data_IF_719884902268
#
_entry.id   IF_719884902268
#
_cell.length_a   1.000
_cell.length_b   1.000
_cell.length_c   1.000
_cell.angle_alpha   90.00
_cell.angle_beta   90.00
_cell.angle_gamma   90.00
#
_symmetry.space_group_name_H-M   'P 1'
#
loop_
_entity.id
_entity.type
_entity.pdbx_description
1 polymer ?
#
# COMPACT_ATOMS: atom_id res chain seq x y z
N UNK A 1 -24.24 -7.34 -19.08
CA UNK A 1 -22.74 -7.06 -19.06
C UNK A 1 -21.71 -6.35 -19.27
N UNK A 2 -21.21 -5.74 -18.53
CA UNK A 2 -20.81 -4.47 -18.55
C UNK A 2 -19.43 -5.07 -19.00
N UNK A 3 -19.18 -3.72 -20.18
CA UNK A 3 -18.37 -3.99 -20.98
C UNK A 3 -16.45 -4.02 -20.24
N UNK A 4 -15.66 -4.38 -20.53
CA UNK A 4 -14.50 -4.44 -20.16
C UNK A 4 -13.94 -3.41 -19.56
N UNK A 5 -13.84 -2.02 -20.58
CA UNK A 5 -13.63 -0.41 -20.11
C UNK A 5 -14.50 0.03 -19.31
N UNK A 6 -15.81 -0.77 -18.28
CA UNK A 6 -16.19 0.13 -17.34
C UNK A 6 -16.08 -0.64 -15.76
N UNK A 7 -15.40 -1.97 -16.33
CA UNK A 7 -14.91 -2.60 -15.05
C UNK A 7 -13.77 -1.72 -14.47
N UNK A 8 -12.65 -1.40 -15.02
CA UNK A 8 -11.19 -1.25 -14.04
C UNK A 8 -10.86 0.73 -14.83
N UNK A 9 -10.62 1.06 -13.77
CA UNK A 9 -10.41 2.52 -13.77
C UNK A 9 -8.77 2.94 -13.06
N UNK A 10 -8.40 3.43 -14.03
CA UNK A 10 -6.98 4.15 -13.88
C UNK A 10 -7.75 5.64 -12.96
N UNK A 11 -7.38 5.69 -11.68
CA UNK A 11 -7.37 6.62 -10.71
C UNK A 11 -6.03 7.47 -10.32
N UNK A 12 -5.24 7.04 -10.80
CA UNK A 12 -3.95 7.82 -10.91
C UNK A 12 -2.87 7.64 -11.83
N UNK A 13 -2.14 8.28 -12.02
CA UNK A 13 -1.94 9.49 -11.95
C UNK A 13 -2.79 10.09 -12.81
N UNK A 14 -3.19 11.41 -12.58
CA UNK A 14 -3.67 12.24 -14.03
C UNK A 14 -2.37 12.49 -14.93
N UNK A 15 -3.06 12.99 -15.78
CA UNK A 15 -1.54 13.69 -16.95
C UNK A 15 -0.93 14.52 -16.31
N UNK A 16 -1.66 15.96 -15.40
CA UNK A 16 -1.11 16.71 -14.60
C UNK A 16 0.11 16.70 -13.76
N UNK A 17 -1.01 15.67 -12.54
CA UNK A 17 0.54 15.21 -11.76
C UNK A 17 1.08 14.31 -11.93
N UNK A 18 1.30 13.79 -12.99
CA UNK A 18 2.28 13.04 -13.61
C UNK A 18 3.38 14.11 -14.16
N UNK A 19 3.05 14.89 -14.94
CA UNK A 19 4.07 15.81 -15.43
C UNK A 19 4.57 16.92 -14.28
N UNK A 20 4.04 17.04 -13.52
CA UNK A 20 3.87 17.53 -11.93
C UNK A 20 5.53 16.67 -11.54
N UNK A 21 5.41 15.52 -11.16
CA UNK A 21 6.02 13.89 -10.61
C UNK A 21 7.14 13.95 -11.56
N UNK A 22 7.16 14.57 -12.63
CA UNK A 22 8.12 14.32 -13.85
C UNK A 22 9.92 15.76 -13.42
N UNK A 23 8.96 16.50 -13.07
CA UNK A 23 9.75 17.97 -12.64
C UNK A 23 10.41 17.91 -11.28
N UNK A 24 10.19 16.97 -10.42
CA UNK A 24 10.55 16.93 -8.98
C UNK A 24 11.24 15.41 -8.83
N UNK A 25 11.05 15.15 -9.94
CA UNK A 25 12.13 13.61 -10.25
C UNK A 25 13.93 13.42 -10.45
N UNK A 26 14.14 13.26 -9.45
CA UNK A 26 15.94 13.45 -9.94
C UNK A 26 16.69 12.88 -10.78
N UNK A 27 15.57 11.79 -11.32
CA UNK A 27 16.50 10.70 -12.37
C UNK A 27 15.96 11.87 -13.86
N UNK A 28 14.44 12.56 -14.06
CA UNK A 28 14.50 13.42 -14.88
C UNK A 28 15.76 14.16 -15.49
N UNK A 29 16.69 13.97 -16.57
CA UNK A 29 17.82 14.39 -16.64
C UNK A 29 17.28 16.58 -16.94
N UNK A 30 17.79 17.34 -15.85
CA UNK A 30 17.73 18.58 -15.71
C UNK A 30 19.03 19.02 -16.95
N UNK A 31 19.34 19.84 -17.89
CA UNK A 31 20.20 20.14 -18.70
C UNK A 31 21.60 19.82 -17.98
N UNK A 32 21.64 19.89 -16.59
CA UNK A 32 23.11 20.33 -16.48
C UNK A 32 22.96 19.94 -14.71
N UNK A 33 23.47 18.88 -14.46
CA UNK A 33 24.04 18.35 -13.37
C UNK A 33 24.44 16.59 -13.14
N UNK A 34 26.14 16.59 -12.95
CA UNK A 34 26.86 15.45 -12.90
C UNK A 34 25.86 14.43 -12.17
N UNK A 35 26.41 13.50 -12.48
CA UNK A 35 25.94 11.79 -11.99
C UNK A 35 26.14 11.46 -10.70
N UNK A 36 27.15 12.19 -9.47
CA UNK A 36 27.93 11.99 -8.57
C UNK A 36 26.77 11.57 -7.29
N UNK A 37 25.61 11.92 -7.01
CA UNK A 37 24.97 12.19 -6.18
C UNK A 37 23.78 10.94 -5.62
N UNK A 38 24.11 10.01 -6.73
CA UNK A 38 23.27 8.76 -6.54
C UNK A 38 23.95 7.73 -5.85
N UNK A 39 25.47 7.42 -5.61
CA UNK A 39 26.09 6.48 -5.18
C UNK A 39 25.72 6.25 -3.80
N UNK A 40 26.78 7.71 -3.43
CA UNK A 40 26.17 7.90 -2.32
C UNK A 40 25.10 7.78 -1.09
N UNK A 41 24.17 7.63 -1.68
CA UNK A 41 22.57 7.57 -0.86
C UNK A 41 22.98 6.27 -0.64
N UNK A 42 22.95 5.28 -2.02
CA UNK A 42 22.97 3.54 -1.77
C UNK A 42 23.58 2.85 -0.68
N UNK A 43 25.02 3.89 -0.29
CA UNK A 43 26.01 3.28 0.58
C UNK A 43 25.48 3.28 2.24
N UNK A 44 24.88 4.11 2.65
CA UNK A 44 24.46 4.50 3.68
C UNK A 44 23.52 3.86 4.57
N UNK A 45 22.35 3.07 3.70
CA UNK A 45 21.75 2.11 3.96
C UNK A 45 21.61 0.74 4.51
N UNK A 46 23.38 0.52 4.56
CA UNK A 46 23.79 -0.84 4.88
C UNK A 46 23.82 -1.37 6.40
N UNK A 47 23.57 -0.74 7.21
CA UNK A 47 23.79 -0.94 8.35
C UNK A 47 23.26 0.31 9.08
N UNK A 48 21.95 -0.53 9.15
CA UNK A 48 21.31 -0.11 10.83
C UNK A 48 20.74 -1.35 11.38
N UNK A 49 20.73 -1.01 12.97
CA UNK A 49 20.36 -1.74 14.25
C UNK A 49 19.02 -1.54 14.13
N UNK A 50 18.04 -2.28 13.81
CA UNK A 50 17.05 -2.18 14.21
C UNK A 50 16.44 -2.02 15.72
N UNK A 51 16.05 -0.56 15.93
CA UNK A 51 15.45 -0.03 17.21
C UNK A 51 13.71 -0.56 16.99
N UNK A 52 13.05 -1.30 18.26
CA UNK A 52 11.93 -1.55 18.36
C UNK A 52 11.42 -0.61 19.21
N UNK A 53 9.91 -0.10 18.05
CA UNK A 53 9.15 1.00 19.24
C UNK A 53 7.86 -0.29 19.52
N UNK A 54 7.56 0.07 20.64
CA UNK A 54 6.24 -0.41 21.41
C UNK A 54 5.22 0.10 20.69
N UNK A 55 3.78 -0.89 20.18
CA UNK A 55 2.89 -0.06 19.49
C UNK A 55 1.58 -1.06 20.02
N UNK A 56 0.48 -0.32 20.31
CA UNK A 56 -0.77 -1.01 20.86
C UNK A 56 -2.41 -0.99 20.13
N UNK A 57 -3.12 -1.27 20.48
CA UNK A 57 -4.00 -1.19 19.50
C UNK A 57 -4.46 0.33 19.57
N UNK A 58 -4.86 0.81 20.37
CA UNK A 58 -4.54 2.44 20.94
C UNK A 58 -3.85 3.26 20.28
N UNK A 59 -2.57 3.16 19.94
CA UNK A 59 -1.77 3.81 19.73
C UNK A 59 -0.64 3.50 18.68
N UNK A 60 -1.26 4.40 17.41
CA UNK A 60 -0.94 3.51 16.12
C UNK A 60 0.77 4.42 15.90
N UNK A 61 2.01 3.64 15.20
CA UNK A 61 2.82 4.21 15.10
C UNK A 61 3.13 5.00 13.83
N UNK A 62 2.43 4.64 12.53
CA UNK A 62 2.38 5.26 11.52
C UNK A 62 2.46 6.71 11.90
N UNK A 63 3.02 7.62 10.45
CA UNK A 63 3.38 9.18 10.65
C UNK A 63 2.27 9.82 10.07
N UNK A 64 1.70 10.26 9.66
CA UNK A 64 0.88 11.65 8.52
C UNK A 64 1.73 11.92 7.92
N UNK A 65 2.93 13.02 8.16
CA UNK A 65 3.39 13.32 7.27
C UNK A 65 5.03 12.78 6.90
N UNK A 66 4.81 12.02 6.05
CA UNK A 66 5.71 11.15 5.44
C UNK A 66 5.52 11.28 3.85
N UNK A 67 6.92 10.94 2.94
CA UNK A 67 7.02 11.12 1.70
C UNK A 67 7.46 9.82 1.13
N UNK A 68 7.49 9.61 -0.24
CA UNK A 68 8.00 8.94 -1.07
C UNK A 68 8.71 9.61 -2.11
N UNK A 69 9.33 8.56 -3.02
CA UNK A 69 10.29 9.40 -4.34
C UNK A 69 8.78 9.69 -5.26
N UNK A 70 9.32 10.35 -5.73
CA UNK A 70 8.23 10.65 -7.18
C UNK A 70 8.05 9.92 -7.94
N UNK A 71 9.30 8.93 -8.41
CA UNK A 71 9.15 7.75 -8.85
C UNK A 71 8.02 6.86 -8.84
N UNK A 72 8.08 6.69 -7.20
CA UNK A 72 6.67 5.84 -6.39
C UNK A 72 5.69 5.86 -6.62
N UNK A 73 5.68 7.85 -6.63
CA UNK A 73 4.15 8.72 -6.65
C UNK A 73 4.06 8.64 -8.38
N UNK A 74 4.23 8.34 -8.99
CA UNK A 74 3.76 7.92 -10.61
C UNK A 74 3.24 6.70 -10.65
N UNK A 75 3.35 5.70 -9.67
CA UNK A 75 2.65 4.28 -9.74
C UNK A 75 1.20 4.41 -10.46
N UNK A 76 1.03 3.97 -11.25
CA UNK A 76 -0.55 3.48 -11.52
C UNK A 76 -1.27 3.34 -10.41
N UNK A 77 -2.11 3.57 -10.32
CA UNK A 77 -3.78 3.54 -9.23
C UNK A 77 -4.41 2.61 -9.89
N UNK A 78 -5.10 1.11 -10.06
CA UNK A 78 -6.34 0.68 -10.95
C UNK A 78 -7.28 0.11 -9.85
N UNK A 79 -8.28 0.72 -10.09
CA UNK A 79 -10.00 0.52 -9.24
C UNK A 79 -10.50 -0.54 -10.29
N UNK A 80 -10.41 -1.77 -9.48
CA UNK A 80 -11.87 -2.72 -10.57
C UNK A 80 -12.54 -3.18 -9.98
N UNK A 81 -14.23 -2.91 -11.00
CA UNK A 81 -15.49 -3.59 -9.85
C UNK A 81 -15.60 -4.58 -10.72
N UNK A 82 -15.34 -5.47 -9.57
CA UNK A 82 -15.95 -7.21 -9.63
C UNK A 82 -17.18 -7.31 -8.86
N UNK A 83 -17.19 -8.76 -8.55
CA UNK A 83 -18.12 -9.48 -7.63
C UNK A 83 -16.95 -8.95 -6.16
N UNK A 84 -16.00 -8.96 -6.45
CA UNK A 84 -15.23 -8.45 -5.19
C UNK A 84 -14.33 -7.13 -5.71
N UNK A 85 -14.70 -5.86 -5.56
CA UNK A 85 -14.01 -4.95 -6.14
C UNK A 85 -12.26 -4.87 -5.39
N UNK A 86 -11.51 -4.64 -6.25
CA UNK A 86 -10.13 -4.75 -6.12
C UNK A 86 -9.46 -3.15 -6.28
N UNK A 87 -8.41 -2.82 -5.30
CA UNK A 87 -7.40 -1.45 -5.69
C UNK A 87 -6.19 -2.37 -5.42
N UNK A 88 -5.30 -2.10 -6.82
CA UNK A 88 -3.97 -2.32 -7.08
C UNK A 88 -3.32 -1.08 -7.34
N UNK A 89 -2.12 -1.11 -6.09
CA UNK A 89 -1.51 0.50 -6.02
C UNK A 89 -0.31 0.65 -6.39
N UNK A 90 0.65 -0.36 -6.54
CA UNK A 90 2.19 -0.37 -7.19
C UNK A 90 2.90 0.14 -6.14
N UNK A 91 3.68 1.04 -6.30
CA UNK A 91 4.64 1.52 -5.71
C UNK A 91 4.06 2.98 -5.02
N UNK A 92 2.77 3.15 -5.05
CA UNK A 92 1.91 4.47 -4.54
C UNK A 92 2.31 5.12 -3.60
N UNK A 93 2.25 6.39 -3.05
CA UNK A 93 2.63 7.14 -2.03
C UNK A 93 1.21 7.91 -1.78
N UNK A 94 1.48 8.52 -0.68
CA UNK A 94 0.51 9.45 0.55
C UNK A 94 -0.07 10.05 -1.02
N UNK A 95 0.06 10.97 -1.96
CA UNK A 95 -0.08 12.03 -2.47
C UNK A 95 -0.59 11.23 -3.49
N UNK A 96 -0.33 10.16 -4.39
CA UNK A 96 -1.13 9.17 -5.24
C UNK A 96 -2.57 8.67 -4.69
N UNK A 97 -2.49 8.46 -3.85
CA UNK A 97 -3.41 7.42 -3.17
C UNK A 97 -4.86 8.87 -2.61
N UNK A 98 -3.92 9.92 -2.06
CA UNK A 98 -5.08 10.94 -1.79
C UNK A 98 -5.89 11.07 -2.88
N UNK A 99 -4.79 11.75 -4.22
CA UNK A 99 -6.07 11.91 -5.46
C UNK A 99 -6.60 11.05 -6.10
N UNK A 100 -6.19 9.56 -6.32
CA UNK A 100 -7.18 8.27 -6.37
C UNK A 100 -8.28 8.34 -5.49
N UNK A 101 -8.16 8.63 -4.26
CA UNK A 101 -9.62 8.29 -3.43
C UNK A 101 -10.12 9.99 -3.52
N UNK A 102 -9.69 10.75 -3.97
CA UNK A 102 -10.83 11.99 -4.39
C UNK A 102 -10.98 11.94 -5.47
N UNK A 103 -10.61 11.59 -6.91
CA UNK A 103 -11.05 11.31 -8.19
C UNK A 103 -12.16 10.02 -7.55
N UNK A 104 -12.18 9.11 -7.18
CA UNK A 104 -12.96 8.46 -7.04
C UNK A 104 -14.37 8.35 -6.43
N UNK A 105 -14.20 9.39 -5.40
CA UNK A 105 -15.30 10.19 -4.80
C UNK A 105 -16.00 11.18 -5.30
N UNK A 106 -15.62 11.99 -6.63
CA UNK A 106 -16.11 12.80 -7.24
C UNK A 106 -16.37 11.92 -8.73
N UNK A 107 -16.11 10.91 -8.63
CA UNK A 107 -16.98 10.26 -9.62
C UNK A 107 -18.21 9.10 -8.70
N UNK A 108 -18.37 9.37 -7.99
CA UNK A 108 -19.48 8.39 -7.14
C UNK A 108 -18.87 7.09 -7.15
N UNK A 109 -18.09 7.06 -6.60
CA UNK A 109 -17.44 5.40 -6.40
C UNK A 109 -16.85 5.72 -4.81
N UNK A 110 -17.25 5.35 -3.75
CA UNK A 110 -16.84 5.58 -2.22
C UNK A 110 -15.88 4.33 -2.77
N UNK A 111 -14.43 3.99 -2.71
CA UNK A 111 -13.67 3.12 -2.43
C UNK A 111 -13.17 2.03 -1.12
N UNK A 112 -13.55 3.04 0.17
CA UNK A 112 -13.47 2.64 1.49
C UNK A 112 -14.66 1.42 1.17
N UNK A 113 -15.65 1.99 0.88
CA UNK A 113 -17.31 0.97 1.11
C UNK A 113 -17.21 -0.31 0.45
N UNK A 114 -16.76 0.31 -0.81
CA UNK A 114 -16.96 -0.85 -1.74
C UNK A 114 -15.89 -1.67 -1.84
N UNK A 115 -14.62 -2.02 -1.24
CA UNK A 115 -13.06 -2.29 -1.80
C UNK A 115 -13.08 -3.96 -0.53
N UNK A 116 -13.13 -5.00 -1.58
CA UNK A 116 -12.96 -6.12 -0.55
C UNK A 116 -11.42 -6.33 -0.86
N UNK A 117 -10.48 -6.55 -2.00
CA UNK A 117 -9.20 -6.75 -2.04
C UNK A 117 -8.16 -5.97 -2.60
N UNK A 118 -6.92 -5.78 -1.84
CA UNK A 118 -6.58 -4.24 -1.96
C UNK A 118 -4.74 -4.79 -1.70
N UNK A 119 -4.01 -3.69 -2.72
CA UNK A 119 -2.52 -4.67 -2.78
C UNK A 119 -1.91 -3.28 -2.10
N UNK A 120 -1.26 -3.40 -0.86
CA UNK A 120 -0.36 -3.14 -0.03
C UNK A 120 0.63 -2.30 -0.85
N UNK A 121 0.53 -1.27 -1.04
CA UNK A 121 1.65 -0.44 -1.75
C UNK A 121 3.00 -0.57 -1.27
N UNK A 122 3.85 -0.71 -2.04
CA UNK A 122 5.37 -0.52 -2.23
C UNK A 122 5.90 -1.36 -0.96
N UNK A 123 5.14 -2.86 -1.58
CA UNK A 123 5.57 -4.12 -0.27
C UNK A 123 5.58 -3.94 0.98
N UNK A 124 4.56 -3.42 1.35
CA UNK A 124 4.31 -2.58 2.76
C UNK A 124 5.31 -1.91 3.19
N UNK A 125 6.01 -0.31 2.98
CA UNK A 125 6.88 0.21 2.94
C UNK A 125 5.96 1.23 4.07
N UNK A 126 6.80 2.16 5.05
CA UNK A 126 6.08 2.97 5.59
C UNK A 126 6.22 4.44 5.73
N UNK A 127 6.29 4.74 4.50
CA UNK A 127 6.63 5.73 3.39
C UNK A 127 5.14 6.14 2.33
N UNK A 128 4.49 5.22 2.13
CA UNK A 128 3.62 5.17 1.28
C UNK A 128 2.32 4.92 1.44
N UNK A 129 1.97 5.07 3.06
CA UNK A 129 0.69 5.43 3.82
C UNK A 129 1.03 5.71 5.05
N UNK A 130 -0.45 6.54 5.85
CA UNK A 130 -0.41 7.25 7.20
C UNK A 130 -1.66 6.50 7.07
N UNK A 131 -1.96 7.27 8.87
CA UNK A 131 -3.43 6.89 9.11
C UNK A 131 -4.69 7.23 8.63
N UNK A 132 -4.67 8.56 8.32
CA UNK A 132 -5.45 9.48 7.30
C UNK A 132 -5.85 8.73 6.24
N UNK A 133 -4.70 8.30 5.70
CA UNK A 133 -4.91 7.77 4.17
C UNK A 133 -5.51 6.39 4.00
N UNK A 134 -5.22 5.91 4.98
CA UNK A 134 -5.64 4.23 5.41
C UNK A 134 -6.94 4.64 5.90
N UNK A 135 -7.53 5.42 6.61
CA UNK A 135 -8.86 5.72 7.01
C UNK A 135 -10.09 6.09 5.80
N UNK A 136 -9.53 7.12 4.88
CA UNK A 136 -10.17 7.10 4.14
C UNK A 136 -10.10 6.46 2.81
N UNK A 137 -8.96 5.34 2.57
CA UNK A 137 -8.93 4.18 1.57
C UNK A 137 -9.90 2.96 2.07
N UNK A 138 -9.82 2.23 3.31
CA UNK A 138 -10.08 0.96 4.02
C UNK A 138 -10.92 1.65 4.66
N UNK A 139 -11.36 2.25 5.71
CA UNK A 139 -12.36 2.30 7.19
C UNK A 139 -11.72 3.03 8.22
N UNK A 140 -11.99 3.34 9.03
CA UNK A 140 -11.64 3.67 10.58
C UNK A 140 -11.28 2.38 11.17
N UNK A 141 -10.19 2.61 12.58
CA UNK A 141 -10.02 2.00 13.44
C UNK A 141 -11.15 1.23 13.87
N UNK A 142 -11.28 -0.18 14.26
CA UNK A 142 -11.84 -0.93 14.66
C UNK A 142 -12.01 -1.60 15.76
N UNK A 143 -13.17 -2.15 16.79
CA UNK A 143 -12.78 -2.81 18.01
C UNK A 143 -11.54 -4.22 17.55
N UNK A 144 -10.66 -4.01 18.26
CA UNK A 144 -9.76 -5.57 18.52
C UNK A 144 -10.03 -6.90 18.22
N UNK A 145 -9.81 -7.18 17.43
CA UNK A 145 -10.46 -8.94 16.48
C UNK A 145 -11.95 -8.58 15.65
N UNK A 146 -12.25 -7.43 15.71
CA UNK A 146 -13.33 -6.95 14.47
C UNK A 146 -12.34 -6.94 13.22
N UNK A 147 -13.04 -7.45 12.35
CA UNK A 147 -13.17 -7.79 10.74
C UNK A 147 -13.77 -6.81 9.69
N UNK A 148 -13.69 -5.91 9.19
CA UNK A 148 -14.61 -5.71 7.64
C UNK A 148 -14.48 -7.04 6.86
N UNK A 149 -14.16 -8.00 6.93
CA UNK A 149 -14.10 -8.93 5.49
C UNK A 149 -13.11 -8.26 4.27
N UNK A 150 -12.39 -7.34 4.51
CA UNK A 150 -11.62 -7.16 3.52
C UNK A 150 -10.54 -7.88 3.86
N UNK A 151 -9.64 -7.85 2.33
CA UNK A 151 -8.14 -8.60 2.40
C UNK A 151 -7.41 -7.97 1.75
N UNK A 152 -6.10 -7.95 2.35
CA UNK A 152 -4.55 -7.07 1.53
C UNK A 152 -3.64 -8.35 1.09
N UNK A 153 -3.17 -8.14 -0.21
CA UNK A 153 -1.80 -9.10 0.10
C UNK A 153 -0.84 -7.83 -0.34
N UNK A 154 0.36 -8.04 0.50
CA UNK A 154 1.66 -7.78 0.17
C UNK A 154 2.30 -8.37 -0.38
N UNK A 155 3.01 -7.76 -2.02
CA UNK A 155 4.16 -8.89 -2.76
C UNK A 155 5.54 -8.40 -1.89
N UNK A 156 6.16 -9.34 -1.59
CA UNK A 156 7.70 -9.44 -0.86
C UNK A 156 8.68 -10.46 -1.94
N UNK A 157 9.55 -9.86 -1.26
CA UNK A 157 10.28 -11.59 -1.89
C UNK A 157 10.76 -11.92 -0.54
N UNK A 158 11.40 -13.34 -1.23
CA UNK A 158 12.22 -13.96 0.10
C UNK A 158 13.00 -13.62 0.61
N UNK A 159 13.18 -13.76 2.03
CA UNK A 159 14.35 -12.79 3.02
C UNK A 159 14.61 -11.32 3.08
N UNK A 160 13.24 -10.77 2.18
CA UNK A 160 12.46 -9.07 2.57
C UNK A 160 12.37 -8.78 3.52
N UNK A 161 12.70 -7.74 4.29
CA UNK A 161 12.48 -7.78 5.55
C UNK A 161 11.01 -6.73 5.38
N UNK A 162 10.81 -6.64 4.31
CA UNK A 162 9.11 -6.21 4.45
C UNK A 162 7.72 -7.48 4.87
N UNK A 163 6.68 -7.26 4.41
CA UNK A 163 6.25 -5.54 5.47
C UNK A 163 6.62 -5.60 6.36
N UNK A 164 6.65 -3.99 6.75
CA UNK A 164 6.73 -3.47 7.83
C UNK A 164 5.87 -3.54 8.87
N UNK A 165 6.14 -4.56 10.47
CA UNK A 165 5.15 -4.76 10.93
C UNK A 165 4.09 -3.43 11.34
N UNK A 166 4.71 -2.66 11.40
CA UNK A 166 3.74 -0.98 12.04
C UNK A 166 2.42 -0.72 10.77
N UNK A 167 3.28 -1.58 9.47
CA UNK A 167 2.40 -1.11 8.03
C UNK A 167 1.02 -2.69 8.65
N UNK A 168 2.00 -3.87 8.91
CA UNK A 168 0.53 -5.04 9.16
C UNK A 168 0.11 -4.29 9.98
N UNK A 169 0.30 -4.03 11.61
CA UNK A 169 -0.66 -3.55 12.41
C UNK A 169 -1.87 -2.31 12.01
N UNK A 170 -1.29 -1.26 10.70
CA UNK A 170 -2.10 -0.72 10.45
C UNK A 170 -3.70 -0.85 9.78
N UNK A 171 -2.99 -2.08 8.58
CA UNK A 171 -4.43 -2.80 8.40
C UNK A 171 -5.21 -3.56 9.14
N UNK A 172 -4.21 -4.07 9.95
CA UNK A 172 -5.39 -5.62 10.85
C UNK A 172 -5.96 -4.37 11.53
N UNK A 173 -5.70 -3.54 12.23
CA UNK A 173 -6.71 -2.81 13.47
C UNK A 173 -7.45 -1.89 12.78
N UNK A 174 -7.45 -1.77 11.02
CA UNK A 174 -8.87 -1.37 10.43
C UNK A 174 -9.82 -2.44 10.18
N UNK A 175 -9.61 -3.80 10.72
CA UNK A 175 -10.01 -5.02 10.39
C UNK A 175 -9.56 -5.69 8.76
N UNK A 176 -8.82 -5.30 8.42
CA UNK A 176 -8.35 -6.01 6.90
C UNK A 176 -6.98 -7.32 7.23
N UNK A 177 -7.24 -7.77 7.05
CA UNK A 177 -6.53 -9.66 6.57
C UNK A 177 -5.56 -9.49 6.08
N UNK A 178 -4.44 -9.28 6.53
CA UNK A 178 -2.79 -8.98 5.69
C UNK A 178 -2.77 -10.35 5.39
N UNK A 179 -2.07 -10.51 4.04
CA UNK A 179 -1.14 -11.84 3.41
C UNK A 179 -0.10 -11.09 3.01
N UNK A 180 0.99 -12.29 2.92
CA UNK A 180 2.44 -11.58 2.55
C UNK A 180 2.99 -13.10 1.28
N UNK A 181 3.66 -12.61 0.09
CA UNK A 181 3.85 -13.71 -0.81
C UNK A 181 5.03 -14.31 0.01
N UNK A 182 6.08 -13.72 0.47
CA UNK A 182 7.18 -14.17 0.80
C UNK A 182 8.06 -15.56 0.11
N UNK A 183 7.98 -14.90 -1.42
CA UNK A 183 8.23 -15.82 -2.68
C UNK A 183 7.35 -16.86 -2.58
N UNK A 184 6.25 -16.74 -2.29
CA UNK A 184 5.12 -17.83 -2.48
C UNK A 184 4.20 -17.42 -3.69
N UNK A 185 3.45 -18.27 -4.10
CA UNK A 185 2.49 -17.61 -5.16
C UNK A 185 1.25 -17.73 -4.41
N UNK A 186 0.36 -16.99 -3.72
CA UNK A 186 -0.62 -16.87 -2.88
C UNK A 186 -1.85 -16.72 -3.79
N UNK A 187 -3.31 -16.65 -3.53
CA UNK A 187 -4.27 -17.04 -4.55
C UNK A 187 -5.50 -16.19 -3.41
N UNK A 188 -6.19 -15.25 -4.15
CA UNK A 188 -7.24 -14.48 -3.49
C UNK A 188 -8.59 -15.13 -4.02
N UNK A 189 -9.69 -15.31 -3.73
CA UNK A 189 -10.75 -15.86 -4.59
C UNK A 189 -11.99 -15.61 -3.85
N UNK A 190 -13.23 -15.20 -4.04
CA UNK A 190 -14.62 -15.26 -3.32
C UNK A 190 -15.69 -15.61 -4.28
N UNK A 191 -16.08 -16.62 -3.54
CA UNK A 191 -17.60 -16.83 -4.42
C UNK A 191 -17.27 -18.28 -5.17
N UNK A 192 -15.95 -18.72 -4.97
CA UNK A 192 -15.90 -20.08 -5.66
C UNK A 192 -15.00 -21.19 -5.20
N UNK A 193 -15.54 -21.95 -5.64
CA UNK A 193 -15.08 -23.48 -5.19
C UNK A 193 -13.39 -23.28 -4.98
N UNK A 194 -13.16 -24.25 -3.80
CA UNK A 194 -12.25 -24.53 -3.62
C UNK A 194 -10.91 -25.06 -4.45
N UNK A 195 -9.99 -24.40 -4.47
CA UNK A 195 -9.02 -25.20 -5.34
C UNK A 195 -8.30 -25.96 -4.95
N UNK A 196 -8.29 -27.56 -6.01
CA UNK A 196 -7.72 -28.77 -5.34
C UNK A 196 -6.25 -28.52 -5.57
N UNK A 197 -5.48 -29.09 -4.37
CA UNK A 197 -4.14 -28.67 -4.31
C UNK A 197 -3.45 -27.49 -3.82
N UNK A 198 -4.73 -26.54 -3.18
CA UNK A 198 -4.27 -24.83 -2.57
C UNK A 198 -4.42 -25.17 -0.68
N UNK A 199 -4.49 -24.84 0.35
CA UNK A 199 -4.53 -24.69 1.56
C UNK A 199 -4.85 -23.11 1.64
N UNK A 200 -5.51 -23.43 2.62
CA UNK A 200 -5.73 -21.53 3.34
C UNK A 200 -3.99 -21.77 3.79
N UNK A 201 -4.00 -19.62 4.02
CA UNK A 201 -2.91 -19.28 4.54
C UNK A 201 -3.80 -18.50 5.61
N UNK A 202 -2.91 -18.00 6.64
CA UNK A 202 -3.14 -17.66 8.10
C UNK A 202 -2.69 -15.89 7.86
N UNK A 203 -3.12 -15.45 8.31
CA UNK A 203 -2.94 -13.73 8.39
C UNK A 203 -1.96 -13.34 8.91
N UNK A 204 -1.36 -12.19 8.66
CA UNK A 204 -0.41 -11.52 9.60
C UNK A 204 -1.06 -11.52 10.80
N UNK A 205 -0.59 -11.73 11.85
CA UNK A 205 -1.17 -11.09 13.19
C UNK A 205 -0.37 -9.39 13.34
N UNK A 206 -1.07 -9.35 14.01
CA UNK A 206 -0.70 -7.85 14.87
C UNK A 206 -0.12 -8.03 15.99
N UNK A 207 1.05 -7.24 15.98
CA UNK A 207 2.50 -7.42 17.13
C UNK A 207 2.97 -6.07 17.58
N UNK A 208 3.08 -6.46 19.06
CA UNK A 208 3.45 -4.60 19.82
C UNK A 208 4.67 -4.22 19.03
N UNK A 209 5.50 -5.15 19.04
CA UNK A 209 6.75 -4.79 18.82
C UNK A 209 7.29 -4.55 16.89
N UNK A 210 7.20 -3.45 16.91
CA UNK A 210 7.24 -2.56 15.53
C UNK A 210 8.64 -1.49 15.28
N UNK A 211 9.25 -1.73 14.31
CA UNK A 211 10.39 -0.96 13.63
C UNK A 211 10.15 0.51 14.00
N UNK A 212 11.32 1.20 14.47
CA UNK A 212 11.82 2.25 15.01
C UNK A 212 11.84 3.03 13.41
N UNK A 213 11.24 4.38 13.55
CA UNK A 213 11.42 5.43 12.53
C UNK A 213 12.84 5.62 12.80
N UNK A 214 13.34 6.02 11.82
CA UNK A 214 14.88 6.43 11.09
C UNK A 214 14.76 7.84 11.20
N UNK A 215 14.83 8.96 12.30
CA UNK A 215 15.25 9.91 11.95
C UNK A 215 16.09 10.83 11.06
#
# INVERSE_FOLDING_TARGET
MKRFKELLRILSPSKEFYLELLVESSKTPLINESADNAFSRFLKNAFQYVKNLIETWSSEKLRENVSTTPENEMSVVIYGEMDDNFLLTGDAGIRALDKSITYSENIGKEIKDNVGFIQVPHHGGRHNVSPSILNRLIGDVVEEGETTGKTAFVSVASGSDHPLQMVVNAFTRRGVSVYKTKGNIIHHHRNMPDRPGWTAIKPLEFEQKVEEWED
#
